data_IF_450945175094
#
_entry.id   IF_450945175094
#
_cell.length_a   1.000
_cell.length_b   1.000
_cell.length_c   1.000
_cell.angle_alpha   90.00
_cell.angle_beta   90.00
_cell.angle_gamma   90.00
#
_symmetry.space_group_name_H-M   'P 1'
#
loop_
_entity.id
_entity.type
_entity.pdbx_description
1 polymer ?
#
# COMPACT_ATOMS: atom_id res chain seq x y z
N UNK A 1 4.34 4.84 -3.37
CA UNK A 1 3.29 4.73 -3.97
C UNK A 1 3.09 5.98 -3.78
N UNK A 2 2.84 6.45 -4.90
CA UNK A 2 1.50 8.18 -4.21
C UNK A 2 0.29 8.19 -4.22
N UNK A 3 -0.01 8.32 -3.43
CA UNK A 3 -1.51 8.22 -3.01
C UNK A 3 -2.21 9.50 -2.50
N UNK A 4 -2.65 10.54 -3.19
CA UNK A 4 -3.15 11.82 -3.16
C UNK A 4 -4.08 12.13 -2.93
N UNK A 5 -5.16 10.99 -2.35
CA UNK A 5 -6.66 11.20 -2.06
C UNK A 5 -6.61 11.51 -0.83
N UNK A 6 -5.75 11.60 0.24
CA UNK A 6 -6.28 12.47 1.19
C UNK A 6 -5.98 13.78 1.42
N UNK A 7 -4.90 14.52 0.55
CA UNK A 7 -4.80 15.90 0.52
C UNK A 7 -5.35 16.01 -0.93
N UNK A 8 -6.20 15.35 -1.78
CA UNK A 8 -6.72 15.83 -3.27
C UNK A 8 -8.45 15.51 -2.54
N UNK A 9 -8.85 14.88 -2.19
CA UNK A 9 -10.03 14.53 -2.06
C UNK A 9 -10.65 14.65 -0.60
N UNK A 10 -9.86 14.49 0.70
CA UNK A 10 -10.10 14.85 1.95
C UNK A 10 -10.62 13.19 2.26
N UNK A 11 -10.21 11.82 1.46
CA UNK A 11 -10.69 10.87 1.89
C UNK A 11 -9.18 10.14 2.41
N UNK A 12 -10.02 9.60 3.52
CA UNK A 12 -8.75 8.37 3.95
C UNK A 12 -8.67 8.10 5.48
N UNK A 13 -8.64 7.26 5.65
CA UNK A 13 -8.31 6.42 7.43
C UNK A 13 -6.61 6.58 7.62
N UNK A 14 -6.46 6.03 8.83
CA UNK A 14 -5.42 5.43 9.30
C UNK A 14 -5.32 3.46 8.67
N UNK A 15 -4.17 3.15 8.15
CA UNK A 15 -4.59 1.59 7.83
C UNK A 15 -5.22 0.94 8.55
N UNK A 16 -3.92 1.07 9.89
CA UNK A 16 -4.59 -0.12 11.15
C UNK A 16 -6.11 -0.02 11.35
N UNK A 17 -6.19 1.26 11.33
CA UNK A 17 -7.99 1.75 11.92
C UNK A 17 -9.00 0.54 10.58
N UNK A 18 -8.52 0.80 9.57
CA UNK A 18 -9.46 0.31 8.58
C UNK A 18 -8.96 -1.15 8.46
N UNK A 19 -8.17 -1.68 8.44
CA UNK A 19 -8.41 -3.54 8.81
C UNK A 19 -8.99 -3.47 10.24
N UNK A 20 -8.90 -2.87 11.06
CA UNK A 20 -9.66 -3.19 11.89
C UNK A 20 -10.78 -3.55 11.94
N UNK A 21 -11.66 -2.32 11.36
CA UNK A 21 -13.11 -2.55 10.87
C UNK A 21 -13.15 -3.35 10.27
N UNK A 22 -12.26 -3.95 9.38
CA UNK A 22 -12.59 -5.08 8.13
C UNK A 22 -12.45 -5.97 8.83
N UNK A 23 -12.29 -6.47 9.97
CA UNK A 23 -11.66 -7.60 10.77
C UNK A 23 -12.96 -7.80 11.49
N UNK A 24 -13.91 -6.72 11.73
CA UNK A 24 -15.03 -6.75 13.17
C UNK A 24 -16.16 -7.66 12.89
N UNK A 25 -16.48 -7.32 11.55
CA UNK A 25 -17.70 -8.48 10.59
C UNK A 25 -17.66 -10.08 10.16
N UNK A 26 -16.10 -10.06 10.09
CA UNK A 26 -15.65 -11.51 9.56
C UNK A 26 -16.50 -12.12 10.11
N UNK A 27 -17.11 -13.34 9.91
CA UNK A 27 -17.47 -14.48 10.20
C UNK A 27 -16.75 -15.55 9.51
N UNK A 28 -16.99 -17.09 10.82
CA UNK A 28 -15.81 -17.78 10.53
C UNK A 28 -16.69 -18.44 8.74
N UNK A 29 -17.65 -18.57 8.33
CA UNK A 29 -17.96 -19.16 7.37
C UNK A 29 -17.72 -18.54 6.11
N UNK A 30 -17.46 -17.11 5.75
CA UNK A 30 -17.13 -16.56 4.97
C UNK A 30 -16.45 -15.44 4.62
N UNK A 31 -15.25 -15.75 5.14
CA UNK A 31 -14.07 -14.98 5.13
C UNK A 31 -13.60 -15.13 4.11
N UNK A 32 -14.00 -13.51 3.01
CA UNK A 32 -12.80 -12.98 1.72
C UNK A 32 -11.80 -12.76 2.74
N UNK A 33 -10.15 -12.99 1.54
CA UNK A 33 -9.29 -12.64 2.17
C UNK A 33 -9.26 -11.29 2.29
N UNK A 34 -8.29 -10.59 3.22
CA UNK A 34 -7.99 -9.29 3.16
C UNK A 34 -6.57 -9.05 3.00
N UNK A 35 -6.28 -8.30 2.01
CA UNK A 35 -4.96 -8.00 1.51
C UNK A 35 -4.66 -6.67 1.40
N UNK A 36 -3.64 -6.20 2.39
CA UNK A 36 -2.95 -4.97 2.47
C UNK A 36 -1.89 -4.00 1.77
N UNK A 37 -2.26 -3.04 1.36
CA UNK A 37 -1.35 -2.15 0.43
C UNK A 37 -0.22 -1.33 1.07
N UNK A 38 1.14 -2.09 1.01
CA UNK A 38 2.20 -1.29 1.82
C UNK A 38 3.60 -0.17 1.40
N UNK A 39 3.51 0.41 1.95
CA UNK A 39 4.47 1.61 1.40
C UNK A 39 5.78 1.23 1.27
N UNK A 40 6.94 2.30 1.00
CA UNK A 40 8.26 2.05 0.79
C UNK A 40 8.81 1.62 2.04
N UNK A 41 8.36 1.05 3.22
CA UNK A 41 8.88 0.83 4.54
C UNK A 41 8.60 -0.81 4.57
N UNK A 42 8.94 -1.50 3.48
CA UNK A 42 8.20 -2.72 3.17
C UNK A 42 8.53 -3.64 4.56
N UNK A 43 9.68 -3.77 5.21
CA UNK A 43 10.20 -4.65 6.07
C UNK A 43 9.25 -4.83 7.39
N UNK A 44 9.30 -3.11 7.69
CA UNK A 44 8.42 -2.52 8.38
C UNK A 44 6.57 -2.94 8.38
N UNK A 45 6.37 -2.39 7.12
CA UNK A 45 5.15 -2.30 6.82
C UNK A 45 4.61 -3.80 6.90
N UNK A 46 5.25 -4.89 5.69
CA UNK A 46 5.28 -6.25 5.97
C UNK A 46 5.26 -6.71 7.93
N UNK A 47 5.57 -6.39 8.39
CA UNK A 47 5.27 -6.52 10.38
C UNK A 47 4.08 -6.20 10.07
N UNK A 48 3.75 -5.12 10.40
CA UNK A 48 2.51 -4.34 10.75
C UNK A 48 1.63 -5.22 9.94
N UNK A 49 1.39 -5.66 8.41
CA UNK A 49 0.17 -6.20 8.12
C UNK A 49 -0.51 -7.62 8.81
N UNK A 50 1.29 -8.78 9.02
CA UNK A 50 1.22 -9.74 9.42
C UNK A 50 0.82 -9.40 11.27
N UNK A 51 1.00 -8.41 11.53
CA UNK A 51 0.19 -8.13 13.01
C UNK A 51 -0.90 -7.67 13.22
N UNK A 52 -1.82 -7.32 12.15
CA UNK A 52 -3.12 -6.92 11.64
C UNK A 52 -3.70 -8.23 10.97
N UNK A 53 -3.55 -9.11 10.86
CA UNK A 53 -4.25 -10.29 10.73
C UNK A 53 -4.37 -10.27 9.04
N UNK A 54 -3.90 -9.74 8.19
CA UNK A 54 -3.98 -9.28 6.86
C UNK A 54 -3.33 -10.99 6.16
N UNK A 55 -4.15 -11.55 5.35
CA UNK A 55 -4.49 -12.75 4.73
C UNK A 55 -3.29 -12.21 2.99
N UNK A 56 -2.81 -11.31 2.84
CA UNK A 56 -2.09 -10.27 2.11
C UNK A 56 -1.05 -9.18 1.73
N UNK A 57 -0.15 -9.02 1.49
CA UNK A 57 0.08 -7.92 1.26
C UNK A 57 0.24 -7.89 -0.32
N UNK A 58 -0.11 -6.14 -0.79
CA UNK A 58 0.23 -5.69 -1.80
C UNK A 58 0.99 -4.60 -1.98
N UNK A 59 2.08 -4.48 -3.04
CA UNK A 59 3.57 -3.49 -2.88
C UNK A 59 3.70 -3.54 -4.40
N UNK A 60 3.17 -2.04 -4.32
CA UNK A 60 3.63 -0.82 -5.52
C UNK A 60 5.05 -0.23 -5.84
N UNK A 61 5.54 -0.06 -5.21
CA UNK A 61 6.59 0.95 -6.24
C UNK A 61 7.92 0.26 -6.15
N UNK A 62 8.04 -0.42 -4.76
CA UNK A 62 9.39 -1.72 -5.14
C UNK A 62 9.48 -2.98 -6.34
N UNK A 63 7.93 -3.30 -6.61
CA UNK A 63 7.72 -3.89 -7.73
C UNK A 63 8.40 -3.11 -9.17
N UNK A 64 7.41 -2.21 -8.87
CA UNK A 64 7.44 -1.26 -9.86
C UNK A 64 8.99 -0.85 -10.61
N UNK A 65 9.97 -0.98 -9.86
CA UNK A 65 11.54 -0.62 -9.75
C UNK A 65 12.10 -2.00 -10.29
N UNK A 66 11.35 -2.83 -9.74
CA UNK A 66 12.35 -4.21 -10.12
C UNK A 66 12.61 -5.02 -12.48
N UNK A 67 13.45 -5.13 -12.14
CA UNK A 67 14.10 -5.62 -13.65
C UNK A 67 13.25 -6.16 -14.41
N UNK A 68 12.02 -6.95 -13.72
CA UNK A 68 11.56 -7.94 -14.40
C UNK A 68 9.82 -7.20 -14.59
N UNK A 69 9.98 -5.93 -13.79
CA UNK A 69 8.82 -4.89 -14.13
C UNK A 69 8.17 -4.89 -15.71
N UNK A 70 7.00 -4.71 -16.30
CA UNK A 70 6.54 -4.44 -17.33
C UNK A 70 7.01 -3.23 -18.18
N UNK A 71 6.87 -2.49 -17.20
CA UNK A 71 7.63 -0.46 -17.43
C UNK A 71 8.94 -0.96 -17.92
N UNK A 72 8.92 -0.67 -19.19
CA UNK A 72 9.68 -0.26 -20.19
C UNK A 72 11.05 0.78 -19.23
N UNK A 73 12.24 0.78 -19.54
CA UNK A 73 12.92 1.05 -18.43
C UNK A 73 13.42 2.61 -18.86
N UNK A 74 12.45 3.84 -18.75
CA UNK A 74 11.87 4.66 -19.18
C UNK A 74 11.88 5.55 -17.49
N UNK A 75 12.67 6.43 -16.60
CA UNK A 75 12.34 6.91 -15.76
C UNK A 75 11.03 8.01 -16.10
N UNK A 76 10.30 7.79 -15.93
CA UNK A 76 8.79 8.00 -16.08
C UNK A 76 8.51 7.67 -14.30
N UNK A 77 8.61 8.95 -13.88
CA UNK A 77 8.45 9.64 -12.66
C UNK A 77 6.75 9.41 -12.38
N UNK A 78 6.35 8.64 -12.00
CA UNK A 78 4.81 9.35 -11.59
C UNK A 78 5.35 10.58 -10.54
N UNK A 79 4.90 12.36 -10.57
CA UNK A 79 4.83 12.77 -9.88
C UNK A 79 5.82 13.41 -9.16
N UNK A 80 7.51 13.73 -9.62
CA UNK A 80 8.12 14.29 -8.27
C UNK A 80 8.69 15.62 -9.51
N UNK A 81 8.18 16.49 -9.73
CA UNK A 81 9.21 17.37 -10.40
C UNK A 81 9.26 18.78 -8.87
N UNK A 82 9.12 18.07 -7.68
CA UNK A 82 9.52 19.02 -6.81
C UNK A 82 10.06 18.28 -5.10
N UNK A 83 11.58 18.64 -5.24
CA UNK A 83 12.16 18.66 -4.36
C UNK A 83 13.76 17.82 -4.29
N UNK A 84 14.26 17.66 -5.44
CA UNK A 84 15.90 17.84 -5.52
C UNK A 84 16.23 19.53 -5.66
N UNK A 85 16.04 20.16 -4.54
CA UNK A 85 16.74 21.16 -4.48
C UNK A 85 17.81 21.43 -3.46
N UNK A 86 19.35 20.85 -3.90
CA UNK A 86 21.02 21.76 -3.28
C UNK A 86 21.00 20.59 -2.01
#
# INVERSE_FOLDING_TARGET
MACTAKHALAIGTPQTTTVAESLLPRDELNKQPLSLAVGPELGTDICKTIACDADGVTIGSPIASAYEAPGLWLPLGHGDTASRSA
#
